data_IF_650973570781
#
_entry.id   IF_650973570781
#
_cell.length_a   1.000
_cell.length_b   1.000
_cell.length_c   1.000
_cell.angle_alpha   90.00
_cell.angle_beta   90.00
_cell.angle_gamma   90.00
#
_symmetry.space_group_name_H-M   'P 1'
#
loop_
_entity.id
_entity.type
_entity.pdbx_description
1 polymer ?
#
# COMPACT_ATOMS: atom_id res chain seq x y z
N UNK A 1 0.96 -20.43 11.52
CA UNK A 1 0.94 -19.90 12.85
C UNK A 1 2.59 -20.40 13.75
N UNK A 2 3.12 -19.19 13.97
CA UNK A 2 4.70 -19.41 14.68
C UNK A 2 3.86 -20.44 16.25
N UNK A 3 5.35 -21.22 15.92
CA UNK A 3 5.15 -22.29 17.49
C UNK A 3 5.15 -21.16 18.60
N UNK A 4 3.96 -21.64 19.84
CA UNK A 4 4.09 -21.25 20.49
C UNK A 4 5.12 -20.82 21.78
N UNK A 5 6.58 -21.93 21.41
CA UNK A 5 7.54 -21.10 22.15
C UNK A 5 8.41 -19.85 21.29
N UNK A 6 7.95 -19.24 20.39
CA UNK A 6 8.73 -18.08 19.74
C UNK A 6 7.81 -17.06 20.17
N UNK A 7 6.76 -17.16 19.92
CA UNK A 7 5.24 -16.32 21.04
C UNK A 7 6.18 -15.62 22.55
N UNK A 8 6.19 -17.29 23.21
CA UNK A 8 6.54 -16.99 24.85
C UNK A 8 7.75 -16.11 25.06
N UNK A 9 9.15 -16.30 23.99
CA UNK A 9 9.99 -15.27 24.48
C UNK A 9 9.83 -14.28 24.04
N UNK A 10 8.93 -13.61 22.82
CA UNK A 10 8.58 -12.00 22.42
C UNK A 10 8.20 -11.66 23.74
N UNK A 11 7.23 -12.67 24.47
CA UNK A 11 6.37 -11.97 25.50
C UNK A 11 7.16 -11.64 27.29
N UNK A 12 8.40 -12.80 26.70
CA UNK A 12 9.43 -12.64 28.24
C UNK A 12 10.11 -11.20 28.72
N UNK A 13 10.43 -11.53 26.93
CA UNK A 13 11.23 -10.12 26.92
C UNK A 13 10.82 -8.52 27.17
N UNK A 14 9.51 -8.72 26.83
CA UNK A 14 8.75 -7.48 27.21
C UNK A 14 8.37 -7.33 28.85
N UNK A 15 7.85 -8.27 29.58
CA UNK A 15 7.55 -8.08 31.07
C UNK A 15 8.59 -8.03 32.17
N UNK A 16 9.95 -8.07 31.54
CA UNK A 16 11.22 -7.63 32.23
C UNK A 16 11.50 -6.35 33.28
N UNK A 17 10.40 -5.49 33.22
CA UNK A 17 10.28 -3.99 33.56
C UNK A 17 9.55 -4.14 34.69
N UNK A 18 10.05 -4.30 36.19
CA UNK A 18 9.57 -3.60 37.10
C UNK A 18 10.17 -4.69 38.55
N UNK A 19 10.69 -3.78 39.24
CA UNK A 19 9.75 -3.24 40.63
C UNK A 19 9.88 -1.98 41.53
N UNK A 20 9.12 -1.33 41.31
CA UNK A 20 9.00 -0.05 42.65
C UNK A 20 9.27 -0.50 43.78
N UNK A 21 9.88 -0.23 44.90
CA UNK A 21 10.15 -0.22 46.10
C UNK A 21 10.12 1.14 47.00
N UNK A 22 9.59 1.79 48.11
CA UNK A 22 9.40 2.83 48.46
C UNK A 22 10.60 3.09 49.26
N UNK A 23 10.71 4.55 49.82
CA UNK A 23 11.68 5.21 50.37
C UNK A 23 11.82 5.53 51.92
N UNK A 24 13.00 5.13 52.22
CA UNK A 24 13.07 6.04 53.47
C UNK A 24 14.30 6.98 53.54
N UNK A 25 13.73 8.05 53.93
CA UNK A 25 14.47 8.85 54.40
C UNK A 25 16.28 8.54 55.18
N UNK A 26 17.60 8.98 54.72
CA UNK A 26 18.47 9.56 55.63
C UNK A 26 19.65 9.65 55.09
N UNK A 27 20.23 11.20 54.68
CA UNK A 27 21.89 11.49 54.85
C UNK A 27 23.01 10.88 53.47
N UNK A 28 23.20 12.19 53.13
CA UNK A 28 24.01 12.87 51.37
C UNK A 28 24.86 11.31 51.81
N UNK A 29 25.44 10.89 50.63
CA UNK A 29 26.76 10.13 49.99
C UNK A 29 27.01 10.63 49.11
N UNK A 30 27.94 10.42 48.62
CA UNK A 30 29.09 10.36 47.69
C UNK A 30 28.29 9.83 46.23
N UNK A 31 28.60 11.09 44.93
CA UNK A 31 27.63 10.26 44.27
C UNK A 31 28.42 9.25 43.43
N UNK A 32 27.79 7.91 43.83
CA UNK A 32 27.94 6.78 43.23
C UNK A 32 27.64 6.78 41.27
N UNK A 33 28.68 6.53 40.72
CA UNK A 33 27.81 6.85 39.55
C UNK A 33 27.19 5.64 39.17
N UNK A 34 26.48 6.70 38.46
CA UNK A 34 24.49 5.69 37.66
C UNK A 34 25.10 4.59 37.05
N UNK A 35 24.29 3.13 37.38
CA UNK A 35 24.80 2.06 36.86
C UNK A 35 24.18 2.22 35.61
N UNK A 36 25.43 2.20 34.61
CA UNK A 36 25.41 2.02 33.36
C UNK A 36 24.20 1.14 32.65
N UNK A 37 23.34 2.02 32.20
CA UNK A 37 22.03 1.30 31.17
C UNK A 37 22.72 0.33 30.79
N UNK A 38 22.80 -0.66 30.56
CA UNK A 38 22.84 -2.61 30.13
C UNK A 38 22.07 -2.12 28.81
N UNK A 39 22.62 -1.32 27.79
CA UNK A 39 21.75 -1.71 26.65
C UNK A 39 20.84 -3.04 26.02
N UNK A 40 19.96 -3.39 26.74
CA UNK A 40 19.49 -4.69 26.04
C UNK A 40 19.51 -4.59 24.54
N UNK A 41 20.50 -6.00 23.79
CA UNK A 41 21.03 -6.39 22.85
C UNK A 41 19.56 -6.12 21.91
N UNK A 42 19.94 -5.90 20.66
CA UNK A 42 18.80 -5.61 19.71
C UNK A 42 17.85 -6.44 19.21
N UNK A 43 16.75 -7.07 18.52
CA UNK A 43 16.50 -8.13 18.43
C UNK A 43 16.86 -8.85 17.16
N UNK A 44 16.81 -9.90 16.89
CA UNK A 44 17.64 -10.66 15.55
C UNK A 44 16.27 -10.29 14.56
N UNK A 45 16.67 -10.34 13.49
CA UNK A 45 15.50 -10.67 12.43
C UNK A 45 14.49 -11.69 12.63
N UNK A 46 14.73 -12.35 13.03
CA UNK A 46 13.40 -13.21 13.41
C UNK A 46 12.94 -12.97 13.98
N UNK A 47 13.12 -12.43 15.38
CA UNK A 47 12.57 -12.23 16.29
C UNK A 47 11.84 -10.79 16.06
N UNK A 48 12.28 -9.97 15.06
CA UNK A 48 11.33 -8.59 14.58
C UNK A 48 10.30 -9.52 14.20
N UNK A 49 10.27 -10.48 13.25
CA UNK A 49 9.01 -10.84 11.96
C UNK A 49 8.53 -11.75 12.96
N UNK A 50 8.42 -12.26 14.13
CA UNK A 50 7.93 -13.03 15.16
C UNK A 50 6.98 -11.82 16.06
N UNK A 51 7.49 -10.49 16.38
CA UNK A 51 7.14 -9.38 17.14
C UNK A 51 5.78 -9.01 15.89
N UNK A 52 6.29 -8.60 14.95
CA UNK A 52 5.64 -8.02 14.04
C UNK A 52 4.10 -8.90 13.30
N UNK A 53 4.21 -9.87 13.54
CA UNK A 53 3.00 -10.57 13.39
C UNK A 53 2.02 -11.36 14.73
N UNK A 54 2.66 -10.35 15.85
CA UNK A 54 1.85 -10.68 16.97
C UNK A 54 0.33 -9.56 17.50
N UNK A 55 -0.79 -10.09 17.47
CA UNK A 55 -1.75 -9.51 17.85
C UNK A 55 -1.96 -8.19 19.01
N UNK A 56 -2.01 -6.99 18.00
CA UNK A 56 -1.59 -5.78 18.65
C UNK A 56 -2.35 -6.05 19.88
N UNK A 57 -4.04 -6.26 20.07
CA UNK A 57 -4.79 -6.63 21.23
C UNK A 57 -4.55 -7.16 22.12
N UNK A 58 -3.11 -7.64 22.17
CA UNK A 58 -2.29 -8.52 23.04
C UNK A 58 -1.57 -7.66 24.28
N UNK A 59 -1.13 -6.15 24.00
CA UNK A 59 -0.72 -5.04 24.41
C UNK A 59 -1.09 -4.32 25.20
N UNK A 60 -1.01 -3.77 26.29
CA UNK A 60 -1.55 -2.24 26.50
C UNK A 60 -1.08 -1.55 26.12
N UNK A 61 -1.29 -0.28 26.25
CA UNK A 61 -0.63 1.03 25.86
C UNK A 61 0.76 1.20 26.38
N UNK A 62 1.43 1.11 27.20
CA UNK A 62 3.02 1.25 27.27
C UNK A 62 3.63 0.49 26.34
N UNK A 63 3.18 -1.11 26.44
CA UNK A 63 3.82 -2.06 25.70
C UNK A 63 3.67 -2.32 24.65
N UNK A 64 2.70 -1.87 23.50
CA UNK A 64 2.11 -1.22 22.53
C UNK A 64 2.72 -0.64 21.90
N UNK A 65 3.72 0.81 22.26
CA UNK A 65 4.07 1.77 21.53
C UNK A 65 5.78 1.18 21.89
N UNK A 66 5.97 0.54 22.91
CA UNK A 66 7.55 -0.17 23.27
C UNK A 66 7.58 -1.25 22.32
N UNK A 67 7.04 -1.95 21.66
CA UNK A 67 6.84 -3.12 20.57
C UNK A 67 6.17 -2.52 19.29
N UNK A 68 6.05 -1.70 18.94
CA UNK A 68 5.63 -0.93 17.84
C UNK A 68 6.94 -0.38 17.41
N UNK A 69 8.08 0.37 18.49
CA UNK A 69 9.05 1.37 18.22
C UNK A 69 10.35 0.17 17.52
N UNK A 70 10.33 -0.92 18.03
CA UNK A 70 11.53 -1.95 17.57
C UNK A 70 10.87 -2.20 16.05
N UNK A 71 10.00 -2.25 15.41
CA UNK A 71 9.84 -2.49 14.05
C UNK A 71 9.91 -1.16 12.74
N UNK A 72 10.08 -1.21 11.79
CA UNK A 72 10.64 -0.89 10.71
C UNK A 72 9.11 0.16 10.76
N UNK A 73 9.74 1.74 10.20
CA UNK A 73 8.81 2.75 9.66
C UNK A 73 7.77 3.27 10.51
N UNK A 74 8.01 2.80 12.56
CA UNK A 74 7.64 3.40 13.66
C UNK A 74 7.62 4.90 13.79
N UNK A 75 6.43 5.76 13.64
CA UNK A 75 6.43 7.15 13.31
C UNK A 75 5.94 7.44 14.97
N UNK A 76 6.67 8.20 15.65
CA UNK A 76 6.08 8.32 17.08
C UNK A 76 4.83 9.84 17.08
N UNK A 77 5.01 10.09 16.31
CA UNK A 77 4.21 11.28 15.62
C UNK A 77 2.47 10.85 15.86
N UNK A 78 2.63 9.45 15.59
CA UNK A 78 1.51 8.78 14.87
C UNK A 78 0.57 8.02 16.59
N UNK A 79 1.74 7.76 17.69
CA UNK A 79 1.61 6.94 18.57
C UNK A 79 0.03 7.34 18.87
N UNK A 80 -0.48 8.33 19.02
CA UNK A 80 -2.07 8.23 19.58
C UNK A 80 -3.25 7.43 18.41
N UNK A 81 -3.10 7.50 17.24
CA UNK A 81 -3.61 6.88 16.28
C UNK A 81 -3.28 5.43 16.41
N UNK A 82 -1.97 4.90 16.33
CA UNK A 82 -1.49 3.16 16.64
C UNK A 82 -2.59 2.97 17.94
N UNK A 83 -2.44 3.66 19.11
CA UNK A 83 -3.06 3.39 20.10
C UNK A 83 -4.61 2.97 19.95
N UNK A 84 -5.36 4.01 18.87
CA UNK A 84 -7.03 4.25 18.90
C UNK A 84 -7.24 2.72 17.88
N UNK A 85 -6.16 2.71 16.72
CA UNK A 85 -6.37 1.63 16.15
C UNK A 85 -6.16 0.12 16.69
N UNK A 86 -6.04 -0.60 17.32
CA UNK A 86 -5.49 -1.80 17.79
C UNK A 86 -6.53 -2.20 18.21
N UNK A 87 -7.42 -1.76 18.82
CA UNK A 87 -8.68 -2.95 19.12
C UNK A 87 -9.77 -2.79 18.58
N UNK A 88 -9.90 -2.17 17.17
CA UNK A 88 -10.49 -2.00 15.68
C UNK A 88 -10.75 -3.24 15.09
N UNK A 89 -10.06 -3.99 15.25
CA UNK A 89 -9.62 -5.93 14.60
C UNK A 89 -8.93 -6.86 15.27
N UNK A 90 -8.30 -7.66 14.40
CA UNK A 90 -7.58 -8.61 14.84
C UNK A 90 -6.52 -8.16 13.95
N UNK A 91 -5.84 -7.24 14.34
CA UNK A 91 -4.75 -6.87 13.43
C UNK A 91 -3.35 -7.29 14.29
N UNK A 92 -2.57 -7.55 13.30
CA UNK A 92 -0.98 -7.69 13.78
C UNK A 92 -0.07 -6.31 14.29
N UNK A 93 1.09 -6.47 14.61
CA UNK A 93 1.37 -5.06 14.95
C UNK A 93 2.09 -4.57 13.66
N UNK A 94 2.70 -5.08 12.34
CA UNK A 94 2.70 -4.83 11.30
C UNK A 94 1.45 -4.15 10.86
N UNK A 95 0.40 -4.91 11.00
CA UNK A 95 -0.92 -4.52 10.31
C UNK A 95 -1.31 -2.65 10.69
N UNK A 96 -1.09 -2.92 12.04
CA UNK A 96 -1.23 -1.76 12.86
C UNK A 96 -0.51 -0.59 12.03
N UNK A 97 0.94 -0.97 11.98
CA UNK A 97 1.87 0.44 11.72
C UNK A 97 1.21 0.83 10.25
N UNK A 98 0.84 -0.41 9.36
CA UNK A 98 0.53 -0.19 7.75
C UNK A 98 -0.23 0.51 7.64
N UNK A 99 -1.50 0.22 8.37
CA UNK A 99 -2.65 1.11 7.84
C UNK A 99 -2.63 2.37 8.57
N UNK A 100 -2.02 3.15 9.98
CA UNK A 100 -2.09 4.12 10.30
C UNK A 100 -0.89 4.86 9.58
N UNK A 101 -0.04 4.33 9.47
CA UNK A 101 1.59 5.24 8.26
C UNK A 101 0.91 5.22 7.00
N UNK A 102 -0.31 4.85 6.35
CA UNK A 102 -0.67 5.29 5.14
C UNK A 102 -2.38 5.88 5.17
N UNK A 103 -1.99 6.25 6.13
CA UNK A 103 -4.11 6.82 6.83
C UNK A 103 -4.91 6.11 6.65
N UNK A 104 -4.51 4.85 6.21
CA UNK A 104 -6.04 3.84 5.99
C UNK A 104 -7.30 3.68 7.82
N UNK A 105 -6.60 4.21 8.66
CA UNK A 105 -7.21 4.78 9.94
C UNK A 105 -8.39 6.03 10.10
N UNK A 106 -8.02 6.81 9.00
CA UNK A 106 -9.06 8.10 9.03
C UNK A 106 -10.21 7.52 7.81
N UNK A 107 -11.22 8.78 8.24
CA UNK A 107 -12.22 8.00 7.10
C UNK A 107 -12.27 8.66 5.97
N UNK A 108 -12.26 7.48 5.63
CA UNK A 108 -12.57 7.66 3.30
C UNK A 108 -13.64 8.90 3.28
N UNK A 109 -12.48 9.42 1.84
CA UNK A 109 -13.47 10.64 1.13
C UNK A 109 -13.82 11.77 2.25
N UNK A 110 -14.03 11.31 3.49
CA UNK A 110 -14.36 13.07 4.20
C UNK A 110 -12.44 13.33 4.45
N UNK A 111 -11.45 12.65 5.11
CA UNK A 111 -10.92 13.01 5.28
C UNK A 111 -9.58 13.02 4.04
N UNK A 112 -10.26 12.89 2.66
CA UNK A 112 -9.40 13.00 1.17
C UNK A 112 -8.89 14.70 1.23
N UNK A 113 -7.24 14.67 1.12
CA UNK A 113 -6.71 15.77 0.79
C UNK A 113 -6.67 15.77 -1.14
N UNK A 114 -6.11 17.08 -1.59
CA UNK A 114 -6.01 16.74 -2.79
C UNK A 114 -4.42 16.58 -3.13
N UNK A 115 -4.64 15.64 -4.63
CA UNK A 115 -3.62 15.20 -4.68
C UNK A 115 -2.61 16.27 -5.92
N UNK A 116 -1.49 16.33 -5.57
CA UNK A 116 -0.36 17.05 -5.60
C UNK A 116 0.17 16.76 -6.96
N UNK A 117 -0.45 17.37 -7.97
CA UNK A 117 0.31 17.17 -9.64
C UNK A 117 1.67 17.13 -9.97
N UNK A 118 2.71 17.91 -9.15
CA UNK A 118 3.92 18.43 -9.01
C UNK A 118 4.57 17.04 -8.19
N UNK A 119 3.80 15.65 -7.93
CA UNK A 119 5.08 14.25 -8.14
C UNK A 119 4.84 13.77 -9.03
N UNK A 120 4.12 13.84 -10.16
CA UNK A 120 4.66 13.60 -11.67
C UNK A 120 3.90 12.03 -11.39
N UNK A 121 4.85 10.93 -12.12
CA UNK A 121 4.61 9.82 -12.00
C UNK A 121 4.20 8.95 -10.99
N UNK A 122 4.90 9.58 -9.64
CA UNK A 122 4.13 9.39 -8.20
C UNK A 122 3.02 10.24 -7.95
N UNK A 123 2.17 10.59 -8.21
CA UNK A 123 1.03 11.24 -7.97
C UNK A 123 0.04 10.21 -7.37
N UNK A 124 0.15 10.27 -6.21
CA UNK A 124 -0.92 9.04 -5.54
C UNK A 124 -2.13 9.45 -5.60
N UNK A 125 -3.22 8.93 -6.14
CA UNK A 125 -4.85 9.29 -6.15
C UNK A 125 -5.17 8.03 -5.40
N UNK A 126 -6.07 8.56 -4.74
CA UNK A 126 -7.09 7.16 -3.79
C UNK A 126 -8.14 7.22 -2.55
N UNK A 127 -8.66 6.67 -2.19
CA UNK A 127 -9.88 7.28 -1.37
C UNK A 127 -9.43 8.22 -0.27
N UNK A 128 -8.04 8.40 -0.17
CA UNK A 128 -7.59 9.74 0.90
C UNK A 128 -7.06 10.88 0.07
N UNK A 129 -6.62 10.79 -1.10
CA UNK A 129 -5.81 11.48 -2.17
C UNK A 129 -6.85 11.58 -3.62
N UNK A 130 -7.48 13.29 -3.98
CA UNK A 130 -8.53 13.01 -4.89
C UNK A 130 -7.47 14.18 -5.92
N UNK A 131 -8.08 13.80 -7.46
CA UNK A 131 -7.72 14.68 -8.22
C UNK A 131 -8.80 15.83 -8.62
N UNK A 132 -8.90 17.06 -8.64
CA UNK A 132 -9.68 17.78 -8.85
C UNK A 132 -10.76 17.55 -10.51
N UNK A 133 -11.92 18.02 -10.85
CA UNK A 133 -13.22 17.57 -11.48
C UNK A 133 -12.50 17.83 -13.03
N UNK A 134 -12.02 19.00 -13.42
CA UNK A 134 -10.76 19.43 -14.05
C UNK A 134 -9.68 19.41 -14.84
N UNK A 135 -9.31 18.50 -13.68
CA UNK A 135 -7.70 17.69 -13.80
C UNK A 135 -7.59 16.91 -15.32
N UNK A 136 -6.69 17.15 -16.31
CA UNK A 136 -6.69 16.45 -17.61
C UNK A 136 -5.35 16.50 -17.44
N UNK A 137 -4.59 15.47 -18.05
CA UNK A 137 -2.82 15.15 -18.24
C UNK A 137 -2.88 15.92 -19.64
N UNK A 138 -1.59 16.93 -19.81
CA UNK A 138 -1.39 17.63 -21.01
C UNK A 138 -1.00 16.41 -21.76
N UNK A 139 -0.11 15.94 -21.62
CA UNK A 139 0.48 14.69 -22.79
C UNK A 139 -0.11 13.43 -22.97
N UNK A 140 -1.48 13.53 -23.20
CA UNK A 140 -2.13 12.01 -23.40
C UNK A 140 -2.35 11.88 -25.19
N UNK A 141 -1.13 10.33 -25.45
CA UNK A 141 -1.03 10.42 -26.70
C UNK A 141 -2.34 8.86 -26.65
N UNK A 142 -2.50 8.50 -27.99
CA UNK A 142 -3.35 7.54 -28.13
C UNK A 142 -2.55 6.09 -28.46
N UNK A 143 -3.07 5.52 -27.12
CA UNK A 143 -2.35 3.85 -27.16
C UNK A 143 -2.66 3.19 -28.62
N UNK A 144 -1.34 2.25 -28.85
CA UNK A 144 -0.44 1.69 -29.87
C UNK A 144 -2.26 0.85 -30.26
N UNK A 145 -3.19 1.03 -31.44
CA UNK A 145 -4.05 0.16 -32.20
C UNK A 145 -3.52 -1.04 -31.89
N UNK A 146 -2.39 -1.91 -32.62
CA UNK A 146 -2.58 -3.42 -31.76
C UNK A 146 -2.08 -3.79 -30.38
N UNK A 147 -2.09 -2.86 -29.62
CA UNK A 147 -2.51 -3.31 -28.72
C UNK A 147 -3.10 -2.96 -27.49
N UNK A 148 -4.49 -2.11 -27.56
CA UNK A 148 -5.52 -1.59 -27.51
C UNK A 148 -6.81 -2.01 -27.97
N UNK A 149 -7.88 -2.21 -27.48
CA UNK A 149 -9.02 -1.64 -27.56
C UNK A 149 -9.71 -0.15 -27.83
N UNK A 150 -8.45 0.94 -27.77
CA UNK A 150 -8.59 2.36 -27.88
C UNK A 150 -8.52 3.21 -26.83
N UNK A 151 -8.25 4.11 -27.11
CA UNK A 151 -8.36 5.15 -25.52
C UNK A 151 -6.22 5.90 -25.69
N UNK A 152 -6.25 6.64 -24.55
CA UNK A 152 -5.18 6.74 -24.32
C UNK A 152 -4.30 6.60 -22.90
N UNK A 153 -3.25 7.33 -22.83
CA UNK A 153 -2.18 6.94 -21.58
C UNK A 153 -1.41 8.57 -21.82
N UNK A 154 -0.77 8.97 -21.04
CA UNK A 154 0.39 9.85 -20.95
C UNK A 154 1.80 9.03 -21.67
N UNK A 155 2.62 9.97 -22.14
CA UNK A 155 2.99 9.56 -23.33
C UNK A 155 4.55 8.00 -22.55
N UNK A 156 4.47 9.19 -21.24
CA UNK A 156 5.84 8.29 -20.34
C UNK A 156 5.16 6.42 -20.72
N UNK A 157 3.63 6.52 -20.02
CA UNK A 157 3.24 5.57 -19.75
C UNK A 157 3.04 4.22 -21.06
N UNK A 158 2.58 5.25 -21.86
CA UNK A 158 2.40 4.55 -23.49
C UNK A 158 3.45 3.88 -23.42
N UNK A 159 4.53 4.42 -23.73
CA UNK A 159 5.37 4.01 -24.52
C UNK A 159 6.26 2.95 -23.57
N UNK A 160 6.26 2.73 -22.39
CA UNK A 160 6.14 1.74 -21.36
C UNK A 160 6.00 0.69 -21.49
N UNK A 161 4.46 0.78 -21.65
CA UNK A 161 3.60 0.04 -22.14
C UNK A 161 3.76 -0.78 -23.30
N UNK A 162 4.02 -0.04 -24.27
CA UNK A 162 4.09 -0.73 -25.50
C UNK A 162 5.78 -1.46 -25.35
N UNK A 163 6.85 -0.89 -25.01
CA UNK A 163 8.07 -1.89 -24.45
C UNK A 163 7.57 -3.38 -23.77
N UNK A 164 6.74 -2.96 -22.58
CA UNK A 164 6.30 -4.42 -21.94
C UNK A 164 5.74 -5.39 -23.08
N UNK A 165 4.32 -4.41 -23.40
CA UNK A 165 3.63 -5.74 -24.66
C UNK A 165 4.91 -6.38 -25.69
N UNK A 166 5.82 -5.54 -26.04
CA UNK A 166 7.17 -6.27 -26.98
C UNK A 166 7.90 -7.39 -26.22
N UNK A 167 7.90 -6.93 -24.95
CA UNK A 167 9.09 -7.68 -23.94
C UNK A 167 8.19 -9.46 -24.14
N UNK A 168 7.08 -8.77 -23.96
CA UNK A 168 6.29 -10.12 -23.56
C UNK A 168 5.99 -10.79 -24.51
N UNK A 169 6.33 -10.67 -25.83
CA UNK A 169 5.78 -11.32 -27.43
C UNK A 169 7.11 -12.02 -27.22
N UNK A 170 8.03 -11.52 -26.97
CA UNK A 170 9.49 -11.49 -27.36
C UNK A 170 9.86 -13.15 -26.39
N UNK A 171 9.61 -13.02 -25.40
CA UNK A 171 10.07 -13.65 -24.08
C UNK A 171 8.87 -15.03 -24.01
N UNK A 172 7.69 -14.52 -24.58
CA UNK A 172 6.90 -16.01 -24.49
C UNK A 172 6.02 -16.19 -25.71
N UNK A 173 5.65 -15.42 -26.65
CA UNK A 173 4.97 -15.54 -27.32
C UNK A 173 3.40 -14.93 -27.28
N UNK A 174 2.99 -14.49 -25.95
CA UNK A 174 1.73 -14.45 -25.55
C UNK A 174 1.64 -12.59 -25.94
N UNK A 175 0.52 -12.15 -26.38
CA UNK A 175 -0.65 -10.61 -26.29
C UNK A 175 -0.78 -10.23 -25.35
N UNK A 176 -0.79 -9.32 -25.03
CA UNK A 176 -1.85 -8.60 -23.98
C UNK A 176 -2.50 -7.02 -24.52
N UNK A 177 -3.57 -6.74 -24.05
CA UNK A 177 -4.48 -5.69 -24.54
C UNK A 177 -4.60 -5.01 -23.73
N UNK A 178 -4.39 -3.28 -23.74
CA UNK A 178 -4.87 -2.07 -23.11
C UNK A 178 -6.27 -2.71 -23.64
N UNK A 179 -7.30 -3.11 -22.39
CA UNK A 179 -8.49 -2.97 -22.01
C UNK A 179 -9.32 -1.63 -21.53
N UNK A 180 -8.71 -0.56 -20.89
CA UNK A 180 -9.13 0.25 -20.00
C UNK A 180 -8.37 1.35 -19.83
N UNK A 181 -7.83 2.58 -20.62
CA UNK A 181 -6.65 3.36 -20.29
C UNK A 181 -7.05 4.86 -19.60
N UNK A 182 -6.61 5.96 -19.85
CA UNK A 182 -7.48 7.10 -19.60
C UNK A 182 -8.96 6.81 -19.19
N UNK A 183 -9.10 7.82 -17.84
CA UNK A 183 -10.97 8.17 -18.09
C UNK A 183 -11.05 9.49 -17.29
N UNK A 184 -11.72 10.43 -18.18
CA UNK A 184 -11.68 11.45 -17.19
C UNK A 184 -12.96 11.24 -16.31
N UNK A 185 -13.03 12.65 -15.52
CA UNK A 185 -13.73 12.62 -14.29
C UNK A 185 -15.21 11.98 -14.87
N UNK A 186 -15.76 12.73 -15.35
CA UNK A 186 -17.18 12.62 -15.83
C UNK A 186 -17.65 11.01 -16.51
N UNK A 187 -16.60 10.70 -17.34
CA UNK A 187 -16.77 9.29 -17.24
C UNK A 187 -16.72 8.00 -16.39
N UNK A 188 -15.67 8.52 -15.34
CA UNK A 188 -15.84 7.56 -13.94
C UNK A 188 -16.90 8.18 -13.44
N UNK A 189 -17.39 9.17 -12.94
CA UNK A 189 -18.70 9.54 -12.28
C UNK A 189 -20.00 8.58 -12.93
N UNK A 190 -20.21 8.43 -14.57
CA UNK A 190 -20.53 7.76 -15.37
C UNK A 190 -20.86 6.09 -14.92
N UNK A 191 -19.65 6.26 -14.85
CA UNK A 191 -19.03 4.82 -14.44
C UNK A 191 -20.13 4.24 -13.15
N UNK A 192 -19.47 4.86 -12.16
CA UNK A 192 -19.55 4.73 -10.58
C UNK A 192 -21.38 4.58 -10.51
N UNK A 193 -21.92 5.74 -10.94
CA UNK A 193 -23.31 6.00 -10.86
C UNK A 193 -23.97 4.60 -11.48
N UNK A 194 -23.27 3.51 -13.07
CA UNK A 194 -23.76 2.20 -13.04
C UNK A 194 -24.30 1.66 -12.21
N UNK A 195 -22.64 1.20 -11.58
CA UNK A 195 -22.50 0.44 -10.51
C UNK A 195 -23.56 0.78 -9.62
N UNK A 196 -23.70 2.13 -8.80
CA UNK A 196 -24.80 2.26 -7.68
C UNK A 196 -26.03 2.00 -8.17
N UNK A 197 -26.57 1.40 -9.03
CA UNK A 197 -27.97 0.48 -9.42
C UNK A 197 -27.87 -0.51 -9.24
N UNK A 198 -26.82 -0.96 -9.26
CA UNK A 198 -26.43 -2.76 -8.69
C UNK A 198 -26.31 -3.21 -7.54
N UNK A 199 -25.38 -2.32 -6.82
CA UNK A 199 -24.74 -2.73 -5.79
C UNK A 199 -24.93 -0.77 -4.52
N UNK A 200 -24.93 -1.68 -3.25
CA UNK A 200 -24.74 -0.77 -2.01
C UNK A 200 -23.57 -0.01 -2.52
N UNK A 201 -23.87 1.44 -1.88
CA UNK A 201 -22.16 2.18 -2.02
C UNK A 201 -21.17 1.23 -1.48
N UNK A 202 -21.29 0.62 -0.21
CA UNK A 202 -20.16 0.17 0.60
C UNK A 202 -19.68 -1.12 -0.45
N UNK A 203 -20.24 -1.69 -1.10
CA UNK A 203 -19.58 -2.63 -2.21
C UNK A 203 -19.39 -2.08 -3.34
N UNK A 204 -19.78 -0.98 -3.84
CA UNK A 204 -19.31 -0.55 -4.77
C UNK A 204 -17.72 -0.28 -4.71
N UNK A 205 -17.69 1.05 -3.53
CA UNK A 205 -16.33 1.20 -3.01
C UNK A 205 -15.47 0.29 -3.36
N UNK A 206 -15.40 -1.22 -3.04
CA UNK A 206 -14.47 -1.83 -2.91
C UNK A 206 -14.24 -2.29 -4.09
N UNK A 207 -14.49 -2.00 -5.65
CA UNK A 207 -13.84 -2.07 -6.90
C UNK A 207 -14.03 -1.10 -7.64
N UNK A 208 -14.55 -0.14 -7.67
CA UNK A 208 -15.03 1.22 -8.12
C UNK A 208 -14.20 2.62 -7.27
N UNK A 209 -13.75 3.32 -8.06
CA UNK A 209 -13.25 4.14 -7.54
C UNK A 209 -14.66 5.56 -7.50
N UNK A 210 -15.10 6.53 -6.52
CA UNK A 210 -15.18 7.34 -7.10
C UNK A 210 -14.92 8.29 -7.69
N UNK A 211 -15.77 9.36 -8.27
CA UNK A 211 -15.19 10.39 -9.32
C UNK A 211 -14.09 11.35 -8.44
N UNK A 212 -12.83 11.37 -9.17
CA UNK A 212 -11.73 12.12 -8.75
C UNK A 212 -10.66 11.16 -7.96
N UNK A 213 -11.15 10.18 -7.69
CA UNK A 213 -10.47 8.82 -6.88
C UNK A 213 -10.01 7.67 -7.43
N UNK A 214 -10.01 8.20 -8.78
CA UNK A 214 -9.48 7.00 -9.98
C UNK A 214 -8.28 6.89 -10.47
N UNK A 215 -7.30 6.45 -10.69
CA UNK A 215 -5.88 6.56 -10.59
C UNK A 215 -5.98 6.58 -12.45
N UNK A 216 -6.95 5.67 -13.37
CA UNK A 216 -7.13 6.50 -14.54
C UNK A 216 -7.24 7.78 -14.90
N UNK A 217 -7.94 8.29 -13.95
CA UNK A 217 -7.73 9.94 -14.30
C UNK A 217 -6.26 10.75 -14.49
N UNK A 218 -5.63 10.05 -13.93
CA UNK A 218 -3.78 10.42 -14.39
C UNK A 218 -3.32 10.13 -15.56
N UNK A 219 -4.14 9.30 -16.31
CA UNK A 219 -3.12 8.43 -17.77
C UNK A 219 -2.19 7.73 -17.06
N UNK A 220 -1.65 7.59 -16.00
CA UNK A 220 -1.03 6.69 -15.62
C UNK A 220 -1.54 5.06 -15.61
N UNK A 221 -2.46 4.82 -15.06
CA UNK A 221 -3.06 3.45 -14.79
C UNK A 221 -3.94 3.36 -16.30
N UNK A 222 -4.07 1.59 -16.25
CA UNK A 222 -4.82 0.86 -17.26
C UNK A 222 -5.06 -0.27 -16.73
N UNK A 223 -6.31 -0.61 -17.45
CA UNK A 223 -6.38 -2.02 -16.83
C UNK A 223 -6.20 -3.14 -18.25
N UNK A 224 -5.87 -4.45 -18.30
CA UNK A 224 -5.17 -5.29 -19.51
C UNK A 224 -6.24 -6.50 -19.35
N UNK A 225 -5.92 -7.11 -20.33
CA UNK A 225 -6.51 -8.62 -20.77
C UNK A 225 -6.02 -9.33 -22.04
N UNK A 226 -6.02 -10.63 -21.40
CA UNK A 226 -5.55 -11.33 -22.71
C UNK A 226 -6.76 -11.23 -24.11
N UNK A 227 -5.65 -11.58 -24.78
CA UNK A 227 -7.28 -11.04 -26.11
C UNK A 227 -7.98 -12.02 -26.44
N UNK A 228 -9.30 -11.55 -26.51
CA UNK A 228 -10.34 -11.88 -26.32
C UNK A 228 -10.90 -12.05 -25.12
N UNK A 229 -9.91 -12.19 -24.14
CA UNK A 229 -10.56 -12.26 -22.57
C UNK A 229 -11.52 -11.13 -21.56
N UNK A 230 -11.39 -11.01 -20.43
CA UNK A 230 -12.16 -10.54 -19.66
C UNK A 230 -11.25 -9.94 -18.48
N UNK A 231 -11.63 -8.67 -17.77
CA UNK A 231 -11.10 -8.43 -16.91
C UNK A 231 -10.84 -9.58 -15.37
N UNK A 232 -12.15 -9.95 -15.09
CA UNK A 232 -12.18 -11.17 -14.03
C UNK A 232 -11.34 -12.32 -14.51
N UNK A 233 -11.05 -12.59 -15.63
CA UNK A 233 -10.60 -13.88 -16.29
C UNK A 233 -9.15 -13.74 -16.11
N UNK A 234 -8.81 -12.48 -16.32
CA UNK A 234 -7.34 -12.30 -16.60
C UNK A 234 -5.98 -13.01 -15.56
N UNK A 235 -6.66 -13.27 -14.30
CA UNK A 235 -6.29 -13.93 -12.98
C UNK A 235 -5.42 -15.21 -13.33
N UNK A 236 -6.38 -15.81 -14.10
CA UNK A 236 -6.02 -17.05 -14.92
C UNK A 236 -5.57 -17.63 -15.99
N UNK A 237 -4.92 -16.45 -15.97
CA UNK A 237 -4.05 -16.49 -18.16
C UNK A 237 -2.57 -16.92 -17.68
N UNK A 238 -1.42 -16.66 -18.59
CA UNK A 238 -0.12 -16.95 -18.58
C UNK A 238 0.45 -15.30 -18.43
N UNK A 239 -0.48 -14.80 -19.28
CA UNK A 239 -0.27 -12.84 -19.36
C UNK A 239 -0.19 -12.35 -17.96
N UNK A 240 -0.78 -12.64 -17.21
CA UNK A 240 -1.26 -12.07 -15.53
C UNK A 240 0.34 -12.96 -14.86
N UNK A 241 0.64 -13.92 -14.86
CA UNK A 241 1.44 -14.45 -14.41
C UNK A 241 2.92 -13.64 -14.63
N UNK A 242 3.09 -13.66 -15.56
CA UNK A 242 4.67 -12.71 -16.76
C UNK A 242 4.16 -11.28 -16.27
N UNK A 243 2.93 -11.08 -16.30
CA UNK A 243 2.67 -9.51 -15.89
C UNK A 243 3.35 -9.16 -14.58
N UNK A 244 2.54 -10.26 -13.25
CA UNK A 244 2.87 -10.43 -12.03
C UNK A 244 4.44 -10.13 -11.92
N UNK A 245 5.00 -10.84 -12.43
CA UNK A 245 6.66 -11.44 -11.94
C UNK A 245 7.09 -10.08 -13.14
N UNK A 246 7.33 -9.77 -14.35
CA UNK A 246 8.35 -8.71 -15.08
C UNK A 246 7.58 -7.43 -15.15
N UNK A 247 6.24 -7.08 -14.52
CA UNK A 247 5.58 -5.18 -15.00
C UNK A 247 6.47 -4.16 -14.16
N UNK A 248 7.11 -4.68 -13.16
CA UNK A 248 8.43 -3.45 -12.69
C UNK A 248 9.69 -3.24 -13.77
N UNK A 249 9.51 -4.07 -14.50
CA UNK A 249 10.83 -4.13 -14.82
C UNK A 249 10.44 -2.74 -16.54
N UNK A 250 9.90 -2.41 -16.50
CA UNK A 250 8.31 -1.42 -17.49
C UNK A 250 8.12 0.05 -17.01
N UNK A 251 8.42 -0.56 -15.56
CA UNK A 251 8.06 0.87 -14.86
C UNK A 251 6.30 0.67 -14.03
N UNK A 252 5.88 -0.56 -14.47
CA UNK A 252 4.55 -0.59 -14.10
C UNK A 252 4.09 -1.66 -12.28
N UNK A 253 3.48 -1.12 -11.37
CA UNK A 253 2.98 -1.84 -10.68
C UNK A 253 1.83 -2.64 -10.60
N UNK A 254 1.80 -4.10 -10.17
CA UNK A 254 0.20 -4.18 -9.55
C UNK A 254 -0.60 -3.74 -8.88
N UNK A 255 -1.31 -2.66 -9.13
CA UNK A 255 -1.68 -1.58 -7.98
C UNK A 255 -2.62 -2.74 -6.54
N UNK A 256 -3.26 -3.15 -7.02
CA UNK A 256 -4.55 -3.47 -5.84
C UNK A 256 -4.05 -5.16 -5.34
N UNK A 257 -2.72 -5.41 -4.78
CA UNK A 257 -2.73 -7.07 -4.94
C UNK A 257 -3.88 -8.01 -4.16
N UNK A 258 -3.49 -9.19 -4.30
CA UNK A 258 -4.69 -10.01 -3.26
C UNK A 258 -3.91 -9.73 -1.96
N UNK A 259 -5.09 -10.00 -1.14
CA UNK A 259 -4.52 -9.41 0.53
C UNK A 259 -5.04 -7.90 0.78
N UNK A 260 -4.57 -7.37 0.12
CA UNK A 260 -3.89 -5.80 -0.01
C UNK A 260 -4.92 -4.79 0.53
N UNK A 261 -6.14 -5.40 0.40
CA UNK A 261 -7.63 -4.34 0.65
C UNK A 261 -7.55 -3.20 1.38
N UNK A 262 -6.75 -4.10 2.80
CA UNK A 262 -6.79 -3.49 4.47
C UNK A 262 -5.60 -1.80 3.92
N UNK A 263 -5.13 -2.40 3.05
CA UNK A 263 -4.15 -1.17 3.05
C UNK A 263 -4.55 0.19 1.66
N UNK A 264 -5.08 -0.41 0.45
CA UNK A 264 -5.40 0.40 -0.42
C UNK A 264 -6.59 0.59 -0.66
N UNK A 265 -7.43 0.09 0.22
CA UNK A 265 -8.89 0.19 0.25
C UNK A 265 -9.99 -0.64 -1.11
N UNK A 266 -9.29 -1.36 -2.16
CA UNK A 266 -9.75 -2.11 -2.96
C UNK A 266 -9.84 -3.32 -3.06
N UNK A 267 -10.48 -4.11 -3.61
CA UNK A 267 -10.51 -5.99 -3.41
C UNK A 267 -8.98 -5.83 -4.74
N UNK A 268 -8.44 -6.98 -4.45
CA UNK A 268 -7.54 -7.76 -5.96
C UNK A 268 -8.34 -7.51 -7.20
N UNK A 269 -7.45 -6.77 -7.98
CA UNK A 269 -7.77 -6.33 -9.23
C UNK A 269 -6.32 -7.12 -10.00
N UNK A 270 -6.30 -8.52 -10.77
CA UNK A 270 -5.30 -8.61 -11.46
C UNK A 270 -4.90 -8.05 -12.19
N UNK A 271 -5.99 -6.95 -13.37
CA UNK A 271 -6.02 -6.55 -14.42
C UNK A 271 -5.54 -5.23 -14.04
N UNK A 272 -5.15 -4.40 -13.11
CA UNK A 272 -5.35 -3.08 -13.27
C UNK A 272 -3.83 -3.14 -12.70
N UNK A 273 -2.92 -1.95 -13.56
CA UNK A 273 -1.64 -1.76 -13.08
C UNK A 273 -1.28 -0.58 -13.43
N UNK A 274 -0.57 -0.26 -12.69
CA UNK A 274 0.03 1.45 -12.51
C UNK A 274 1.34 1.99 -12.65
N UNK A 275 1.33 2.67 -13.68
CA UNK A 275 2.99 3.29 -14.16
C UNK A 275 3.54 4.11 -12.74
N UNK A 276 4.60 4.00 -12.36
CA UNK A 276 5.19 4.81 -11.41
C UNK A 276 6.85 4.84 -11.85
N UNK A 277 7.08 4.59 -13.21
CA UNK A 277 8.93 4.66 -13.17
C UNK A 277 9.58 3.53 -13.11
N UNK A 278 10.49 3.24 -13.92
CA UNK A 278 11.14 1.61 -12.94
C UNK A 278 11.73 1.94 -12.17
N UNK A 279 12.32 2.64 -11.66
CA UNK A 279 12.86 2.29 -9.95
C UNK A 279 11.90 2.59 -8.62
N UNK A 280 10.67 3.33 -9.21
CA UNK A 280 9.85 2.91 -8.10
C UNK A 280 9.18 2.08 -7.96
N UNK A 281 8.88 1.41 -9.29
CA UNK A 281 8.05 -0.31 -9.74
C UNK A 281 9.12 -1.22 -8.88
N UNK A 282 10.69 -1.46 -9.70
CA UNK A 282 11.33 -2.25 -9.35
C UNK A 282 11.11 -2.27 -7.95
N UNK A 283 11.57 -1.31 -6.97
CA UNK A 283 11.68 -0.66 -5.44
C UNK A 283 10.60 -1.67 -4.68
N UNK A 284 9.01 -1.28 -5.17
CA UNK A 284 7.58 -1.64 -4.97
C UNK A 284 8.08 -3.04 -5.28
N UNK A 285 8.19 -3.65 -6.20
CA UNK A 285 8.20 -4.95 -5.61
C UNK A 285 9.11 -6.10 -5.28
N UNK A 286 10.36 -5.42 -5.14
CA UNK A 286 11.18 -6.43 -4.54
C UNK A 286 11.42 -6.31 -2.92
N UNK A 287 10.47 -5.06 -2.71
CA UNK A 287 10.15 -4.92 -0.79
C UNK A 287 8.70 -5.16 -0.38
N UNK A 288 8.06 -5.70 -1.69
CA UNK A 288 6.41 -6.29 -1.04
C UNK A 288 5.68 -5.03 -0.82
N UNK A 289 5.81 -4.06 -0.96
CA UNK A 289 5.28 -2.91 -0.81
C UNK A 289 3.98 -2.86 -1.82
N UNK A 290 3.00 -2.16 -1.37
CA UNK A 290 1.73 -1.16 -1.79
C UNK A 290 2.39 0.15 -2.39
N UNK A 291 1.64 0.85 -3.04
CA UNK A 291 2.04 2.43 -3.58
C UNK A 291 1.90 2.90 -2.53
N UNK A 292 0.48 2.62 -1.65
CA UNK A 292 0.22 3.84 -0.44
C UNK A 292 1.52 3.87 0.82
N UNK A 293 2.27 2.45 0.80
CA UNK A 293 3.36 2.30 1.42
C UNK A 293 4.82 3.19 0.94
N UNK A 294 4.87 2.77 -0.44
CA UNK A 294 5.91 3.41 -0.92
C UNK A 294 5.73 4.90 -0.82
N UNK A 295 4.82 5.58 -0.90
CA UNK A 295 4.73 7.05 -1.28
C UNK A 295 4.61 7.35 0.50
N UNK A 296 4.26 6.76 1.57
CA UNK A 296 4.04 7.29 2.86
C UNK A 296 5.42 7.45 2.95
N UNK A 297 6.37 6.39 2.73
CA UNK A 297 7.80 5.87 3.20
C UNK A 297 8.79 6.83 2.89
N UNK A 298 8.57 6.69 1.13
CA UNK A 298 9.69 7.46 0.50
C UNK A 298 9.77 8.86 0.07
N UNK A 299 8.18 9.17 -0.55
CA UNK A 299 7.83 10.36 -1.35
C UNK A 299 7.46 11.60 -0.48
N UNK A 300 6.01 10.90 0.15
CA UNK A 300 5.61 12.53 1.28
C UNK A 300 6.79 12.41 2.23
N UNK A 301 7.27 13.61 2.53
CA UNK A 301 8.38 14.36 3.29
C UNK A 301 7.32 15.06 4.75
#
# INVERSE_FOLDING_TARGET
MPSEPLIALALSLLISLAPFLPAAEKSAPEEEPAPAVEEQPALSAEQLAALAQTPASWFDEPALLDALSKLPHYDETRAQRYLAYRTGGVWTLEQVLRIVNTDNDLPRFTAAVDADPDDGDLILVNKYSRLSSDYVPEDLVTVEPAYSNGGKLKSEANDAFCDLVEAMWAETGLHLVNASPYRSYQTQKNLYARYRTQYSEATTDRFSARAGYSEHQTGLALDVIAPGGTLNGFKNTQQFVWMRDNAHRFGFILRYGDGMEYITGYKFEPWHYRYVGIDAATFIYENDLTFEEYYAYYVKK
#
